data_IF_981728526382
#
_entry.id   IF_981728526382
#
_cell.length_a   1.000
_cell.length_b   1.000
_cell.length_c   1.000
_cell.angle_alpha   90.00
_cell.angle_beta   90.00
_cell.angle_gamma   90.00
#
_symmetry.space_group_name_H-M   'P 1'
#
loop_
_entity.id
_entity.type
_entity.pdbx_description
1 polymer ?
#
# COMPACT_ATOMS: atom_id res chain seq x y z
N UNK A 1 -7.03 -11.16 -27.93
CA UNK A 1 -7.97 -11.30 -26.10
C UNK A 1 -6.41 -10.67 -25.76
N UNK A 2 -6.54 -9.58 -24.71
CA UNK A 2 -6.37 -9.04 -23.42
C UNK A 2 -5.74 -9.33 -22.53
N UNK A 3 -5.26 -9.56 -21.60
CA UNK A 3 -5.28 -10.16 -20.26
C UNK A 3 -4.32 -9.09 -19.26
N UNK A 4 -5.39 -8.37 -18.80
CA UNK A 4 -4.89 -7.64 -17.59
C UNK A 4 -4.43 -7.66 -15.97
N UNK A 5 -3.35 -7.77 -15.54
CA UNK A 5 -2.55 -7.80 -14.43
C UNK A 5 -3.33 -6.89 -13.19
N UNK A 6 -4.09 -6.99 -11.86
CA UNK A 6 -4.35 -6.15 -11.38
C UNK A 6 -4.49 -6.40 -9.77
N UNK A 7 -4.55 -5.51 -8.63
CA UNK A 7 -4.60 -5.92 -7.51
C UNK A 7 -4.83 -4.82 -6.63
N UNK A 8 -5.43 -4.99 -5.64
CA UNK A 8 -6.42 -4.45 -4.74
C UNK A 8 -5.27 -2.96 -4.41
N UNK A 9 -6.25 -2.08 -4.27
CA UNK A 9 -5.65 -0.88 -3.27
C UNK A 9 -6.18 -0.19 -2.45
N UNK A 10 -5.83 -0.77 -1.16
CA UNK A 10 -6.03 -0.64 -0.06
C UNK A 10 -4.68 -0.06 0.63
N UNK A 11 -5.32 1.15 1.31
CA UNK A 11 -4.22 2.23 2.41
C UNK A 11 -4.26 1.96 3.86
N UNK A 12 -4.06 2.26 4.64
CA UNK A 12 -3.86 2.22 6.22
C UNK A 12 -3.09 2.88 6.92
N UNK A 13 -3.19 3.21 8.54
CA UNK A 13 -2.40 4.21 8.02
C UNK A 13 -2.42 4.24 9.98
N UNK A 14 -0.96 4.09 10.34
CA UNK A 14 -1.13 3.59 11.94
C UNK A 14 0.00 4.59 12.33
N UNK A 15 -0.52 5.09 13.64
CA UNK A 15 0.26 6.15 14.76
C UNK A 15 1.03 5.69 15.35
N UNK A 16 2.42 5.48 15.29
CA UNK A 16 3.16 5.04 16.76
C UNK A 16 4.14 5.99 17.59
N UNK A 17 4.23 6.17 18.63
CA UNK A 17 5.31 6.94 19.29
C UNK A 17 6.48 6.39 19.62
N UNK A 18 7.60 7.38 19.29
CA UNK A 18 8.75 7.07 19.72
C UNK A 18 9.93 7.27 20.19
N UNK A 19 11.08 6.97 20.74
CA UNK A 19 12.04 7.89 21.29
C UNK A 19 13.34 8.13 20.31
N UNK A 20 12.99 7.63 19.20
CA UNK A 20 13.95 8.03 18.06
C UNK A 20 13.49 7.50 16.73
N UNK A 21 13.95 7.78 15.35
CA UNK A 21 13.43 7.41 13.92
C UNK A 21 13.48 6.24 13.61
N UNK A 22 14.75 5.40 14.83
CA UNK A 22 15.08 4.04 14.51
C UNK A 22 14.37 3.24 15.61
N UNK A 23 13.50 3.67 16.76
CA UNK A 23 12.16 2.93 17.69
C UNK A 23 11.39 3.07 16.33
N UNK A 24 10.68 4.43 16.00
CA UNK A 24 9.62 4.30 14.95
C UNK A 24 9.39 3.35 14.05
N UNK A 25 10.39 3.26 13.50
CA UNK A 25 10.77 2.04 11.97
C UNK A 25 10.45 0.74 12.72
N UNK A 26 10.90 0.61 13.86
CA UNK A 26 10.88 -1.03 14.34
C UNK A 26 9.71 -1.46 15.24
N UNK A 27 9.17 -0.26 15.26
CA UNK A 27 7.76 -0.75 15.86
C UNK A 27 6.43 -0.18 14.76
N UNK A 28 6.82 0.12 13.41
CA UNK A 28 6.29 0.15 12.04
C UNK A 28 6.12 -1.01 11.46
N UNK A 29 7.44 -1.83 11.74
CA UNK A 29 7.74 -3.02 10.80
C UNK A 29 7.23 -3.99 11.51
N UNK A 30 7.04 -4.04 12.88
CA UNK A 30 6.63 -5.02 13.79
C UNK A 30 4.98 -5.76 13.66
N UNK A 31 4.08 -4.08 12.83
CA UNK A 31 2.53 -3.75 12.87
C UNK A 31 2.23 -4.04 11.49
N UNK A 32 3.67 -4.68 10.48
CA UNK A 32 3.02 -4.71 8.83
C UNK A 32 2.71 -6.09 8.75
N UNK A 33 1.26 -5.87 8.37
CA UNK A 33 0.13 -7.08 7.92
C UNK A 33 1.25 -8.02 7.10
N UNK A 34 0.50 -9.73 6.82
CA UNK A 34 1.24 -9.99 5.40
C UNK A 34 0.44 -9.76 3.93
N UNK A 35 1.33 -9.67 3.89
CA UNK A 35 0.27 -8.93 2.28
C UNK A 35 0.56 -7.34 2.12
N UNK A 36 0.94 -6.52 3.18
CA UNK A 36 0.59 -5.58 2.97
C UNK A 36 2.77 -5.18 3.22
N UNK A 37 2.54 -3.67 2.36
CA UNK A 37 4.51 -2.79 2.82
C UNK A 37 4.08 -1.54 3.63
N UNK A 38 5.15 -1.05 4.47
CA UNK A 38 5.37 0.15 4.59
C UNK A 38 5.79 0.81 3.87
N UNK A 39 4.93 1.97 3.18
CA UNK A 39 5.07 3.06 1.64
C UNK A 39 6.12 4.45 2.34
N UNK A 40 5.12 5.34 3.46
CA UNK A 40 5.53 6.10 3.80
C UNK A 40 5.76 6.39 5.06
N UNK A 41 6.26 7.24 6.23
CA UNK A 41 6.21 7.40 6.93
C UNK A 41 6.10 8.71 7.95
N UNK A 42 5.31 9.55 8.40
CA UNK A 42 5.41 10.89 8.45
C UNK A 42 5.70 11.36 9.85
N UNK A 43 6.19 12.21 10.24
CA UNK A 43 7.26 12.29 11.44
C UNK A 43 6.99 14.06 12.01
N UNK A 44 5.98 14.03 13.28
CA UNK A 44 6.09 15.27 13.79
C UNK A 44 7.21 15.62 15.16
N UNK A 45 7.85 16.17 15.55
CA UNK A 45 8.25 16.72 16.41
C UNK A 45 7.93 17.66 17.13
N UNK A 46 7.31 17.44 18.60
CA UNK A 46 7.06 18.91 19.19
C UNK A 46 8.08 19.57 19.56
N UNK A 47 8.53 20.67 19.22
CA UNK A 47 9.55 21.16 19.75
C UNK A 47 9.60 21.41 21.76
N UNK A 48 11.48 21.46 22.37
CA UNK A 48 11.51 20.80 23.27
C UNK A 48 11.19 19.93 23.64
N UNK A 49 10.78 18.62 22.60
CA UNK A 49 10.71 17.10 23.37
C UNK A 49 11.67 16.25 22.52
N UNK A 50 12.20 15.27 23.31
CA UNK A 50 12.30 13.87 22.28
C UNK A 50 11.73 13.04 22.00
N UNK A 51 9.98 13.46 22.10
CA UNK A 51 9.15 12.15 21.50
C UNK A 51 8.90 12.61 20.83
N UNK A 52 8.86 11.57 19.53
CA UNK A 52 8.77 11.75 17.61
C UNK A 52 6.91 11.13 18.29
N UNK A 53 6.10 11.63 17.75
CA UNK A 53 4.99 11.56 16.90
C UNK A 53 5.13 10.71 15.72
N UNK A 54 4.37 9.79 15.19
CA UNK A 54 4.82 9.19 13.81
C UNK A 54 3.86 8.61 13.21
N UNK A 55 3.51 8.58 11.77
CA UNK A 55 2.12 7.80 11.40
C UNK A 55 2.79 7.41 10.09
N UNK A 56 2.81 5.85 10.01
CA UNK A 56 3.00 4.65 9.18
C UNK A 56 1.95 4.85 8.04
N UNK A 57 2.20 4.50 6.44
CA UNK A 57 1.25 4.74 5.78
C UNK A 57 1.64 2.88 5.58
N UNK A 58 1.10 2.08 5.53
CA UNK A 58 0.90 1.09 4.87
C UNK A 58 0.22 1.14 3.63
N UNK A 59 0.38 0.08 2.27
CA UNK A 59 -0.36 -0.02 1.48
C UNK A 59 -0.40 -1.57 1.24
N UNK A 60 -1.52 -2.23 0.34
CA UNK A 60 -1.54 -3.70 0.66
C UNK A 60 -1.32 -4.21 -1.07
N UNK A 61 -0.60 -5.05 -1.14
CA UNK A 61 0.90 -5.75 -2.24
C UNK A 61 0.71 -6.97 -2.54
N UNK A 62 -0.25 -7.48 -1.86
CA UNK A 62 -0.86 -9.00 -2.16
C UNK A 62 -2.34 -8.87 -2.98
N UNK A 63 -2.63 -10.15 -3.29
CA UNK A 63 -4.14 -10.48 -4.35
C UNK A 63 -4.14 -10.46 -5.40
N UNK A 64 -2.94 -10.23 -5.87
CA UNK A 64 -2.77 -10.21 -7.62
C UNK A 64 -4.02 -11.19 -8.62
N UNK A 65 -4.30 -10.74 -9.20
CA UNK A 65 -5.96 -11.04 -10.10
C UNK A 65 -5.30 -10.95 -11.58
N UNK A 66 -6.24 -11.89 -12.59
CA UNK A 66 -6.00 -11.41 -13.72
C UNK A 66 -7.35 -11.36 -14.33
N UNK A 67 -7.52 -10.47 -15.04
CA UNK A 67 -8.81 -10.37 -15.75
C UNK A 67 -8.50 -9.89 -17.40
N UNK A 68 -9.73 -10.45 -18.13
CA UNK A 68 -9.67 -10.67 -19.58
C UNK A 68 -10.49 -9.79 -20.55
N UNK A 69 -10.07 -9.05 -21.34
CA UNK A 69 -11.00 -8.53 -21.93
C UNK A 69 -10.53 -8.08 -23.62
N UNK A 70 -11.31 -7.78 -24.58
CA UNK A 70 -10.48 -7.54 -26.35
C UNK A 70 -10.39 -6.41 -26.22
N UNK A 71 -10.80 -5.46 -25.51
CA UNK A 71 -10.21 -3.99 -25.30
C UNK A 71 -9.85 -3.58 -24.30
N UNK A 72 -8.75 -2.64 -24.35
CA UNK A 72 -8.54 -2.14 -22.96
C UNK A 72 -9.07 -1.42 -22.29
N UNK A 73 -10.51 -0.98 -22.56
CA UNK A 73 -11.66 -0.19 -21.97
C UNK A 73 -12.10 -1.65 -21.53
N UNK A 74 -12.56 -2.96 -21.76
CA UNK A 74 -13.49 -4.15 -21.52
C UNK A 74 -12.51 -4.70 -20.47
N UNK A 75 -10.85 -4.69 -20.31
CA UNK A 75 -10.50 -5.32 -19.52
C UNK A 75 -10.37 -4.12 -17.96
N UNK A 76 -10.69 -2.93 -18.03
CA UNK A 76 -11.19 -1.53 -17.31
C UNK A 76 -12.43 -2.14 -16.98
N UNK A 77 -13.58 -2.17 -17.65
CA UNK A 77 -14.93 -2.26 -16.96
C UNK A 77 -14.76 -3.87 -16.30
N UNK A 78 -13.48 -4.90 -16.52
CA UNK A 78 -13.66 -5.85 -15.40
C UNK A 78 -13.30 -5.98 -14.31
N UNK A 79 -12.58 -4.62 -14.20
CA UNK A 79 -11.60 -4.37 -12.91
C UNK A 79 -12.99 -4.23 -11.33
N UNK A 80 -12.61 -4.85 -10.33
CA UNK A 80 -13.66 -4.43 -9.14
C UNK A 80 -12.94 -3.20 -8.73
N UNK A 81 -14.26 -2.30 -8.51
CA UNK A 81 -13.70 -0.72 -7.77
C UNK A 81 -12.64 -0.94 -7.10
N UNK A 82 -11.76 0.26 -6.57
CA UNK A 82 -10.62 0.01 -5.60
C UNK A 82 -9.41 -1.30 -6.20
N UNK A 83 -9.37 -1.14 -7.19
CA UNK A 83 -8.28 -1.90 -7.85
C UNK A 83 -7.60 -1.16 -9.21
N UNK A 84 -6.32 -1.63 -8.66
CA UNK A 84 -5.35 -0.75 -10.17
C UNK A 84 -4.87 -1.92 -10.72
N UNK A 85 -4.78 -1.40 -12.13
CA UNK A 85 -4.27 -1.85 -13.31
C UNK A 85 -2.51 -1.52 -13.45
N UNK A 86 -2.19 -3.16 -13.37
CA UNK A 86 -0.34 -2.78 -12.98
C UNK A 86 0.36 -3.40 -14.54
N UNK A 87 -0.24 -4.42 -15.10
CA UNK A 87 0.69 -4.57 -16.49
C UNK A 87 -0.85 -5.09 -17.48
N UNK A 88 -0.74 -4.77 -18.52
CA UNK A 88 -1.45 -5.62 -19.82
C UNK A 88 -1.16 -6.55 -21.01
N UNK A 89 -0.78 -7.41 -21.18
CA UNK A 89 -0.78 -8.22 -21.82
C UNK A 89 -1.79 -8.92 -23.10
N UNK A 90 -1.21 -9.01 -24.33
CA UNK A 90 -1.28 -9.80 -25.50
C UNK A 90 -1.39 -11.43 -25.37
N UNK A 91 -2.54 -11.69 -25.70
CA UNK A 91 -2.31 -13.85 -25.89
C UNK A 91 -2.90 -13.93 -27.16
#
# INVERSE_FOLDING_TARGET
MLIGLIRPMESREVPVDGESLADVRVQLERQIPHGWELVATTVDMRAGSTALKAVGRFERRDGLREVEGDTIDAVRAAMPEGWALLHVRRV
#
